data_IF_134048702947
#
_entry.id   IF_134048702947
#
_cell.length_a   1.000
_cell.length_b   1.000
_cell.length_c   1.000
_cell.angle_alpha   90.00
_cell.angle_beta   90.00
_cell.angle_gamma   90.00
#
_symmetry.space_group_name_H-M   'P 1'
#
loop_
_entity.id
_entity.type
_entity.pdbx_description
1 polymer ?
#
# COMPACT_ATOMS: atom_id res chain seq x y z
N UNK A 1 13.10 -11.26 19.21
CA UNK A 1 11.54 -10.77 19.40
C UNK A 1 10.61 -11.78 20.37
N UNK A 2 10.21 -11.49 21.50
CA UNK A 2 9.89 -12.23 22.31
C UNK A 2 8.28 -12.05 22.10
N UNK A 3 7.63 -11.82 21.21
CA UNK A 3 6.38 -11.51 20.95
C UNK A 3 5.96 -12.23 19.78
N UNK A 4 4.89 -13.40 19.80
CA UNK A 4 4.23 -13.61 18.79
C UNK A 4 3.50 -12.69 17.87
N UNK A 5 4.17 -11.59 16.97
CA UNK A 5 3.49 -10.89 16.06
C UNK A 5 2.72 -11.70 15.06
N UNK A 6 1.56 -11.64 14.84
CA UNK A 6 0.77 -12.32 13.50
C UNK A 6 -0.29 -11.05 12.96
N UNK A 7 -0.31 -10.96 11.53
CA UNK A 7 -1.04 -10.30 10.53
C UNK A 7 -2.48 -10.69 10.97
N UNK A 8 -3.21 -10.37 10.96
CA UNK A 8 -4.90 -10.65 10.48
C UNK A 8 -5.52 -10.60 9.08
N UNK A 9 -5.89 -11.07 8.34
CA UNK A 9 -6.07 -10.91 6.77
C UNK A 9 -7.56 -9.60 7.24
N UNK A 10 -7.16 -8.92 6.49
CA UNK A 10 -8.18 -7.38 6.81
C UNK A 10 -9.46 -7.89 5.71
N UNK A 11 -10.33 -7.82 5.58
CA UNK A 11 -11.63 -7.27 4.73
C UNK A 11 -12.00 -6.03 4.16
N UNK A 12 -12.49 -6.35 2.98
CA UNK A 12 -12.43 -4.73 2.18
C UNK A 12 -14.24 -4.75 1.92
N UNK A 13 -14.73 -4.47 2.40
CA UNK A 13 -16.66 -4.59 2.48
C UNK A 13 -16.72 -4.22 0.75
N UNK A 14 -16.38 -2.91 0.94
CA UNK A 14 -16.76 -2.38 -0.43
C UNK A 14 -16.17 -2.75 -1.64
N UNK A 15 -15.61 -3.73 -1.66
CA UNK A 15 -15.41 -4.28 -3.10
C UNK A 15 -16.60 -5.39 -3.67
N UNK A 16 -17.22 -5.93 -2.39
CA UNK A 16 -18.01 -6.77 -2.69
C UNK A 16 -19.09 -5.82 -4.08
N UNK A 17 -19.45 -4.29 -3.68
CA UNK A 17 -20.06 -3.67 -4.55
C UNK A 17 -19.13 -3.25 -5.89
N UNK A 18 -18.27 -3.74 -6.13
CA UNK A 18 -17.12 -3.04 -7.09
C UNK A 18 -17.69 -3.13 -8.42
N UNK A 19 -18.58 -2.20 -8.58
CA UNK A 19 -18.90 -1.84 -10.04
C UNK A 19 -18.44 -1.54 -10.91
N UNK A 20 -17.82 -2.48 -12.00
CA UNK A 20 -16.91 -1.83 -13.28
C UNK A 20 -15.28 -2.71 -12.88
N UNK A 21 -15.39 -2.90 -12.34
CA UNK A 21 -13.36 -3.63 -11.80
C UNK A 21 -14.11 -5.02 -12.26
N UNK A 22 -13.52 -5.98 -13.30
CA UNK A 22 -13.45 -7.37 -13.77
C UNK A 22 -13.29 -8.33 -12.27
N UNK A 23 -13.89 -9.02 -11.91
CA UNK A 23 -14.52 -9.85 -10.81
C UNK A 23 -12.97 -10.87 -10.51
N UNK A 24 -12.02 -10.95 -11.29
CA UNK A 24 -10.73 -11.60 -11.74
C UNK A 24 -9.49 -11.12 -11.31
N UNK A 25 -9.92 -9.75 -11.64
CA UNK A 25 -9.14 -8.81 -11.19
C UNK A 25 -8.80 -8.51 -9.92
N UNK A 26 -9.89 -8.62 -9.56
CA UNK A 26 -10.10 -7.90 -7.63
C UNK A 26 -9.69 -9.17 -7.22
N UNK A 27 -10.16 -10.43 -7.63
CA UNK A 27 -9.80 -12.10 -6.63
C UNK A 27 -8.39 -12.39 -6.94
N UNK A 28 -7.34 -11.88 -7.99
CA UNK A 28 -5.98 -11.73 -7.95
C UNK A 28 -4.97 -11.26 -7.22
N UNK A 29 -5.86 -9.44 -7.23
CA UNK A 29 -5.76 -8.76 -5.77
C UNK A 29 -5.06 -9.43 -4.53
N UNK A 30 -7.03 -10.02 -3.95
CA UNK A 30 -7.45 -10.09 -2.71
C UNK A 30 -6.38 -11.41 -2.75
N UNK A 31 -5.83 -12.62 -3.45
CA UNK A 31 -4.94 -13.34 -3.21
C UNK A 31 -3.59 -13.28 -3.24
N UNK A 32 -2.99 -12.11 -3.89
CA UNK A 32 -2.12 -11.36 -4.04
C UNK A 32 -1.90 -10.85 -2.22
N UNK A 33 -3.52 -10.52 -1.69
CA UNK A 33 -2.82 -9.29 -0.39
C UNK A 33 -2.79 -10.79 0.40
N UNK A 34 -3.71 -11.78 0.33
CA UNK A 34 -3.39 -13.01 1.00
C UNK A 34 -2.29 -13.79 1.40
N UNK A 35 -1.60 -13.89 0.50
CA UNK A 35 -0.31 -14.12 0.13
C UNK A 35 0.95 -13.88 1.02
N UNK A 36 0.54 -12.38 0.67
CA UNK A 36 1.63 -11.68 1.45
C UNK A 36 1.82 -11.63 3.33
N UNK A 37 0.25 -11.76 3.64
CA UNK A 37 0.05 -11.82 4.85
C UNK A 37 0.58 -13.37 5.62
N UNK A 38 0.17 -14.34 4.38
CA UNK A 38 0.79 -15.95 4.88
C UNK A 38 2.86 -15.22 5.63
N UNK A 39 2.96 -15.04 4.10
CA UNK A 39 4.59 -14.94 4.09
C UNK A 39 5.22 -13.78 5.29
N UNK A 40 4.46 -13.30 5.32
CA UNK A 40 4.48 -12.03 6.85
C UNK A 40 4.27 -12.62 8.13
N UNK A 41 3.37 -13.67 8.11
CA UNK A 41 3.59 -14.40 9.44
C UNK A 41 4.41 -15.93 9.57
N UNK A 42 5.00 -16.41 8.66
CA UNK A 42 5.59 -17.42 8.33
C UNK A 42 7.49 -16.57 8.67
N UNK A 43 7.04 -15.46 8.21
CA UNK A 43 8.86 -14.78 8.61
C UNK A 43 9.15 -14.43 10.22
N UNK A 44 7.89 -13.77 10.66
CA UNK A 44 7.43 -13.77 11.95
C UNK A 44 7.86 -15.11 13.09
N UNK A 45 7.35 -15.93 12.61
CA UNK A 45 7.43 -17.01 12.90
C UNK A 45 8.73 -17.87 13.15
N UNK A 46 9.41 -17.98 11.82
CA UNK A 46 10.63 -18.23 12.06
C UNK A 46 11.45 -17.23 12.70
N UNK A 47 11.39 -16.03 12.90
CA UNK A 47 12.15 -14.65 13.17
C UNK A 47 11.91 -15.08 15.35
N UNK A 48 11.29 -15.50 15.58
CA UNK A 48 10.54 -15.75 16.83
C UNK A 48 11.69 -16.95 17.21
N UNK A 49 11.59 -18.07 16.57
CA UNK A 49 12.27 -19.38 16.83
C UNK A 49 14.09 -19.14 16.89
N UNK A 50 14.17 -18.69 16.13
CA UNK A 50 16.04 -17.75 16.20
C UNK A 50 16.42 -17.37 17.53
N UNK A 51 15.41 -16.91 18.13
CA UNK A 51 15.91 -15.79 19.71
C UNK A 51 15.92 -16.95 20.77
N UNK A 52 16.19 -18.66 20.63
CA UNK A 52 15.73 -19.56 21.85
C UNK A 52 17.22 -19.80 21.58
N UNK A 53 18.47 -19.65 21.13
CA UNK A 53 19.75 -20.11 21.14
C UNK A 53 20.79 -19.39 21.43
N UNK A 54 20.99 -18.95 22.96
CA UNK A 54 21.55 -18.19 23.74
C UNK A 54 23.41 -18.47 23.42
N UNK A 55 23.90 -19.04 22.42
CA UNK A 55 24.80 -19.82 22.15
C UNK A 55 25.71 -18.59 20.40
N UNK A 56 26.77 -18.65 20.88
CA UNK A 56 27.42 -17.99 19.70
C UNK A 56 26.92 -18.21 18.17
N UNK A 57 26.85 -16.80 17.63
CA UNK A 57 25.88 -17.24 16.40
C UNK A 57 26.77 -17.52 15.16
N UNK A 58 26.27 -18.67 14.57
CA UNK A 58 27.16 -19.28 13.49
C UNK A 58 26.87 -18.75 12.26
N UNK A 59 28.31 -18.85 11.62
CA UNK A 59 27.36 -18.74 9.73
C UNK A 59 26.28 -18.40 9.28
N UNK A 60 25.76 -19.92 9.37
CA UNK A 60 24.44 -19.91 8.94
C UNK A 60 23.22 -19.79 9.63
N UNK A 61 23.32 -19.16 10.81
CA UNK A 61 22.10 -18.23 11.91
C UNK A 61 22.59 -17.11 10.79
N UNK A 62 24.05 -16.36 11.28
CA UNK A 62 23.61 -15.08 10.72
C UNK A 62 23.06 -14.72 9.14
N UNK A 63 23.69 -15.72 7.87
CA UNK A 63 22.92 -16.12 6.80
C UNK A 63 21.25 -15.92 6.92
N UNK A 64 20.95 -17.26 7.61
CA UNK A 64 19.46 -17.25 7.99
C UNK A 64 18.89 -16.10 8.36
N UNK A 65 19.20 -15.26 9.46
CA UNK A 65 18.79 -14.18 9.84
C UNK A 65 18.63 -12.86 8.76
N UNK A 66 19.85 -12.83 8.20
CA UNK A 66 20.58 -11.91 6.97
C UNK A 66 18.75 -11.90 5.94
N UNK A 67 19.00 -12.62 5.60
CA UNK A 67 17.93 -12.95 4.32
C UNK A 67 16.40 -12.93 5.19
N UNK A 68 16.28 -13.28 6.11
CA UNK A 68 14.72 -13.02 6.71
C UNK A 68 14.89 -11.71 7.31
N UNK A 69 15.55 -10.72 7.35
CA UNK A 69 15.50 -9.48 7.93
C UNK A 69 15.61 -8.71 6.44
N UNK A 70 16.14 -9.28 5.74
CA UNK A 70 15.96 -8.29 4.14
C UNK A 70 14.53 -8.52 3.60
N UNK A 71 14.17 -9.56 3.80
CA UNK A 71 12.57 -10.10 2.99
C UNK A 71 11.51 -9.53 4.34
N UNK A 72 11.62 -9.21 5.27
CA UNK A 72 10.65 -8.72 6.26
C UNK A 72 10.19 -7.24 5.78
N UNK A 73 11.54 -6.41 5.40
CA UNK A 73 10.43 -5.10 4.74
C UNK A 73 9.76 -5.29 3.29
N UNK A 74 10.27 -6.13 2.60
CA UNK A 74 9.72 -5.88 1.60
C UNK A 74 8.26 -6.34 1.58
N UNK A 75 8.31 -7.63 2.30
CA UNK A 75 7.23 -8.38 2.19
C UNK A 75 6.08 -7.09 3.21
N UNK A 76 6.64 -6.69 4.43
CA UNK A 76 5.58 -5.77 4.82
C UNK A 76 5.17 -4.87 4.16
N UNK A 77 5.85 -4.38 3.60
CA UNK A 77 5.91 -2.82 2.49
C UNK A 77 4.58 -3.48 1.33
N UNK A 78 4.50 -5.17 0.76
CA UNK A 78 3.48 -5.33 0.23
C UNK A 78 2.51 -5.61 0.82
N UNK A 79 2.40 -6.54 1.80
CA UNK A 79 0.95 -6.22 2.69
C UNK A 79 0.28 -4.73 2.73
N UNK A 80 0.69 -3.97 3.47
CA UNK A 80 0.44 -2.51 3.55
C UNK A 80 -0.34 -1.90 2.44
N UNK A 81 0.27 -1.60 1.48
CA UNK A 81 0.75 -1.00 0.24
C UNK A 81 -0.88 -2.41 -0.70
N UNK A 82 -0.92 -3.58 -0.82
CA UNK A 82 -2.86 -3.96 -0.63
C UNK A 82 -3.48 -3.57 0.55
N UNK A 83 -3.15 -3.48 1.64
CA UNK A 83 -4.01 -2.80 2.32
C UNK A 83 -4.52 -1.56 2.24
N UNK A 84 -3.75 -0.45 1.87
CA UNK A 84 -4.11 0.91 1.98
C UNK A 84 -4.81 1.15 -0.32
N UNK A 85 -4.65 0.17 -0.83
CA UNK A 85 -4.97 0.03 -2.37
C UNK A 85 -5.71 -0.76 -1.97
N UNK A 86 -6.62 -2.05 -1.78
CA UNK A 86 -7.72 -2.89 -1.81
C UNK A 86 -8.78 -1.82 -0.60
N UNK A 87 -8.65 -0.84 0.19
CA UNK A 87 -9.23 -0.66 0.91
C UNK A 87 -10.46 0.79 0.82
N UNK A 88 -9.47 1.62 -0.25
CA UNK A 88 -9.87 2.91 -1.12
C UNK A 88 -10.77 2.40 -2.28
N UNK A 89 -11.42 1.16 -2.85
CA UNK A 89 -11.85 0.64 -3.97
C UNK A 89 -13.26 0.14 -3.72
N UNK A 90 -14.13 0.44 -4.74
CA UNK A 90 -15.59 0.47 -4.57
C UNK A 90 -16.30 1.15 -4.09
N UNK A 91 -15.73 2.31 -2.87
CA UNK A 91 -17.05 2.80 -2.49
C UNK A 91 -17.56 3.83 -3.29
N UNK A 92 -18.39 4.95 -2.45
CA UNK A 92 -19.66 6.05 -2.90
C UNK A 92 -19.15 7.50 -3.12
N UNK A 93 -18.55 7.70 -2.09
CA UNK A 93 -17.73 8.92 -2.57
C UNK A 93 -16.17 9.17 -3.74
N UNK A 94 -17.07 9.80 -4.77
CA UNK A 94 -16.43 9.96 -5.82
C UNK A 94 -15.54 11.41 -6.07
N UNK A 95 -15.39 12.49 -5.15
CA UNK A 95 -14.73 13.00 -4.79
C UNK A 95 -13.67 13.54 -3.55
N UNK A 96 -12.52 14.32 -3.24
CA UNK A 96 -12.19 14.64 -2.03
C UNK A 96 -12.51 15.51 -1.53
N UNK A 97 -12.87 15.32 -0.18
CA UNK A 97 -13.86 16.48 1.06
C UNK A 97 -12.55 17.09 1.60
N UNK A 98 -12.87 18.11 2.56
CA UNK A 98 -12.28 19.25 3.06
C UNK A 98 -10.75 19.23 3.27
N UNK A 99 -10.65 18.01 3.71
CA UNK A 99 -8.88 18.68 4.37
C UNK A 99 -8.58 17.94 3.49
N UNK A 100 -8.11 17.11 2.49
CA UNK A 100 -7.61 16.04 1.07
C UNK A 100 -7.87 17.85 0.38
N UNK A 101 -9.07 17.86 -0.29
CA UNK A 101 -9.27 18.89 -1.33
C UNK A 101 -8.46 20.22 -0.87
N UNK A 102 -8.17 20.55 0.29
CA UNK A 102 -7.40 21.97 0.55
C UNK A 102 -6.39 21.94 0.48
N UNK A 103 -5.59 20.29 0.76
CA UNK A 103 -4.47 19.90 0.77
C UNK A 103 -3.32 19.52 -0.39
N UNK A 104 -4.48 18.80 -1.27
CA UNK A 104 -4.27 18.73 -2.68
C UNK A 104 -4.10 19.95 -3.32
N UNK A 105 -4.94 21.16 -3.74
CA UNK A 105 -5.14 22.49 -3.69
C UNK A 105 -3.74 23.24 -3.20
N UNK A 106 -3.38 22.42 -1.95
CA UNK A 106 -1.72 23.38 -1.46
C UNK A 106 -0.86 22.83 -2.59
N UNK A 107 -1.10 21.41 -2.82
CA UNK A 107 0.45 21.19 -3.10
C UNK A 107 0.49 20.61 -4.49
N UNK A 108 -0.62 20.60 -5.28
CA UNK A 108 -0.94 20.65 -6.88
C UNK A 108 -1.75 21.64 -7.94
N UNK A 109 -2.12 22.53 -6.60
CA UNK A 109 -3.15 23.50 -7.46
C UNK A 109 -4.46 23.45 -7.94
N UNK A 110 -4.75 21.70 -7.76
CA UNK A 110 -6.26 21.74 -8.10
C UNK A 110 -6.61 20.41 -8.54
N UNK A 111 -7.51 20.09 -7.78
CA UNK A 111 -7.98 18.22 -7.94
C UNK A 111 -7.48 17.46 -9.45
N UNK A 112 -8.22 18.61 -10.63
CA UNK A 112 -7.82 18.42 -11.74
C UNK A 112 -5.91 18.12 -12.07
N UNK A 113 -5.76 19.12 -11.55
CA UNK A 113 -3.97 18.85 -11.88
C UNK A 113 -3.83 17.88 -11.42
N UNK A 114 -3.70 17.26 -9.72
CA UNK A 114 -3.52 16.43 -9.27
C UNK A 114 -4.11 14.92 -9.89
N UNK A 115 -4.63 14.67 -10.63
CA UNK A 115 -5.45 13.68 -11.18
C UNK A 115 -4.54 13.46 -12.17
N UNK A 116 -4.29 14.58 -13.22
CA UNK A 116 -3.50 14.53 -14.70
C UNK A 116 -1.97 14.04 -14.01
N UNK A 117 -1.43 14.51 -12.84
CA UNK A 117 -0.07 14.31 -12.47
C UNK A 117 0.09 13.02 -11.95
N UNK A 118 -0.90 12.37 -11.20
CA UNK A 118 -0.81 11.31 -10.19
C UNK A 118 -1.07 9.74 -11.65
N UNK A 119 -2.37 10.34 -12.51
CA UNK A 119 -2.35 9.06 -13.75
C UNK A 119 -0.79 9.33 -14.42
N UNK A 120 0.12 10.37 -14.70
CA UNK A 120 1.15 10.54 -15.59
C UNK A 120 2.09 9.47 -14.52
N UNK A 121 2.43 9.81 -13.48
CA UNK A 121 3.26 9.07 -13.10
C UNK A 121 2.78 7.54 -12.46
N UNK A 122 1.59 7.14 -12.69
CA UNK A 122 0.73 5.91 -13.11
C UNK A 122 1.41 5.21 -13.84
N UNK A 123 1.09 5.82 -15.29
CA UNK A 123 1.73 5.34 -16.26
C UNK A 123 3.18 4.88 -16.28
N UNK A 124 4.07 6.15 -16.24
CA UNK A 124 5.61 6.52 -15.86
C UNK A 124 5.91 4.95 -14.99
N UNK A 125 5.36 4.35 -13.91
CA UNK A 125 5.49 3.56 -13.04
C UNK A 125 5.16 1.81 -13.61
N UNK A 126 6.77 1.15 -13.32
CA UNK A 126 6.52 -0.10 -13.58
C UNK A 126 5.95 -1.11 -12.67
N UNK A 127 5.12 -0.41 -11.83
CA UNK A 127 4.67 -1.37 -10.72
C UNK A 127 3.81 -0.72 -9.77
N UNK A 128 4.09 0.02 -9.03
CA UNK A 128 2.91 0.57 -8.27
C UNK A 128 3.45 2.22 -7.96
N UNK A 129 2.15 3.11 -7.59
CA UNK A 129 2.20 4.41 -8.07
C UNK A 129 1.61 4.84 -6.31
N UNK A 130 1.96 5.46 -5.48
CA UNK A 130 1.40 5.78 -4.19
C UNK A 130 1.33 7.54 -4.35
N UNK A 131 0.33 8.06 -3.86
CA UNK A 131 0.15 9.35 -3.14
C UNK A 131 0.57 9.61 -1.49
N UNK A 132 1.51 9.95 -0.96
CA UNK A 132 1.91 9.74 0.49
C UNK A 132 2.13 11.21 0.98
N UNK A 133 1.84 11.31 2.66
CA UNK A 133 1.75 12.20 2.82
C UNK A 133 3.16 12.12 3.61
N UNK A 134 4.05 13.28 3.28
CA UNK A 134 5.55 13.39 3.88
C UNK A 134 5.28 14.26 5.46
N UNK A 135 5.62 14.06 6.44
CA UNK A 135 5.33 14.08 7.82
C UNK A 135 6.33 15.38 8.50
N UNK A 136 7.09 15.10 8.36
CA UNK A 136 7.64 16.77 8.63
C UNK A 136 8.22 17.60 7.44
N UNK A 137 7.57 17.19 6.05
CA UNK A 137 7.09 18.62 5.53
C UNK A 137 5.45 19.01 5.67
N UNK A 138 4.86 18.02 5.89
CA UNK A 138 3.61 18.46 5.94
C UNK A 138 2.92 18.63 4.44
N UNK A 139 3.68 17.63 3.02
CA UNK A 139 3.19 17.86 1.87
C UNK A 139 2.54 16.21 1.95
N UNK A 140 1.77 16.69 0.69
CA UNK A 140 1.06 15.10 -0.32
C UNK A 140 2.47 15.14 -1.87
N UNK A 141 3.44 13.82 -1.40
CA UNK A 141 4.15 13.17 -2.36
C UNK A 141 3.67 12.31 -3.23
N UNK A 142 3.80 12.57 -4.50
CA UNK A 142 3.74 10.90 -5.19
C UNK A 142 5.08 10.35 -6.12
N UNK A 143 4.52 9.37 -5.45
CA UNK A 143 5.77 7.90 -5.14
C UNK A 143 5.45 6.87 -6.72
N UNK A 144 6.66 6.72 -7.09
CA UNK A 144 6.61 5.85 -8.08
C UNK A 144 7.64 4.62 -7.34
N UNK A 145 7.38 2.77 -8.23
CA UNK A 145 7.92 2.34 -7.82
C UNK A 145 7.66 1.07 -8.52
N UNK A 146 8.94 0.16 -9.21
CA UNK A 146 8.70 -1.35 -9.67
C UNK A 146 8.05 -2.23 -8.38
N UNK A 147 8.82 -1.84 -7.19
CA UNK A 147 7.89 -2.82 -5.86
C UNK A 147 7.63 -1.96 -4.84
N UNK A 148 6.62 -2.61 -4.31
CA UNK A 148 6.29 -1.74 -3.08
C UNK A 148 6.96 -0.96 -2.03
N UNK A 149 8.35 -1.84 -1.47
CA UNK A 149 9.35 -0.81 -0.62
C UNK A 149 9.67 0.08 -0.84
N UNK A 150 9.98 -0.10 -2.34
CA UNK A 150 10.64 1.49 -2.92
C UNK A 150 9.37 2.45 -2.76
N UNK A 151 8.61 2.47 -2.17
CA UNK A 151 7.69 3.41 -1.83
C UNK A 151 7.81 3.67 -0.60
N UNK A 152 8.33 2.88 0.89
CA UNK A 152 8.65 2.76 1.98
C UNK A 152 9.31 3.66 2.48
N UNK A 153 9.50 5.19 2.60
CA UNK A 153 10.22 6.40 2.66
C UNK A 153 10.07 6.42 3.97
N UNK A 154 11.13 6.72 4.99
CA UNK A 154 10.70 7.36 6.03
C UNK A 154 10.21 8.55 6.82
N UNK A 155 9.19 8.55 7.70
CA UNK A 155 8.64 9.93 7.91
C UNK A 155 7.18 9.70 6.70
N UNK A 156 7.20 9.10 5.86
CA UNK A 156 5.97 8.85 4.48
C UNK A 156 4.60 8.17 5.47
N UNK A 157 3.66 8.55 5.07
CA UNK A 157 2.31 7.76 5.11
C UNK A 157 1.60 7.35 4.29
N UNK A 158 1.17 6.26 3.82
CA UNK A 158 0.66 6.14 2.43
C UNK A 158 -0.89 6.66 2.74
N UNK A 159 -1.07 7.64 1.64
CA UNK A 159 -2.52 7.74 1.54
C UNK A 159 -3.25 7.42 1.09
N UNK A 160 -3.22 7.41 -0.28
CA UNK A 160 -3.67 6.31 -1.64
C UNK A 160 -2.49 5.52 -2.67
N UNK A 161 -2.81 4.42 -2.83
CA UNK A 161 -2.02 3.56 -3.02
C UNK A 161 -2.52 2.67 -4.35
N UNK A 162 -2.09 3.05 -5.88
CA UNK A 162 -2.22 1.61 -6.73
C UNK A 162 -1.29 0.69 -7.64
N UNK A 163 -1.95 -0.15 -7.73
CA UNK A 163 -0.79 -1.45 -8.52
C UNK A 163 -1.05 -0.76 -9.56
N UNK A 164 0.12 -0.96 -10.86
CA UNK A 164 -0.26 -0.55 -12.44
C UNK A 164 0.89 -1.16 -12.71
N UNK A 165 1.06 -2.57 -12.49
CA UNK A 165 1.74 -3.54 -12.97
C UNK A 165 1.56 -3.95 -14.63
N UNK A 166 2.43 -4.31 -15.25
CA UNK A 166 1.57 -5.33 -16.09
C UNK A 166 1.16 -6.64 -16.13
N UNK A 167 1.24 -7.28 -15.06
CA UNK A 167 0.36 -7.94 -14.45
C UNK A 167 -0.44 -8.01 -13.68
N UNK A 168 -0.88 -7.42 -13.27
CA UNK A 168 -1.81 -6.38 -12.76
C UNK A 168 -3.39 -6.14 -13.42
N UNK A 169 -2.46 -5.71 -15.29
CA UNK A 169 -3.45 -4.65 -16.40
C UNK A 169 -4.11 -6.63 -16.59
N UNK A 170 -3.78 -7.39 -16.42
CA UNK A 170 -4.15 -8.97 -16.15
C UNK A 170 -5.03 -9.28 -18.15
N UNK A 171 -5.55 -10.67 -18.45
CA UNK A 171 -6.23 -10.94 -19.41
C UNK A 171 -7.13 -9.99 -20.16
N UNK A 172 -8.08 -9.12 -19.14
CA UNK A 172 -8.90 -8.25 -19.32
C UNK A 172 -8.71 -7.13 -19.70
N UNK A 173 -7.99 -6.72 -19.69
CA UNK A 173 -7.41 -5.09 -20.33
C UNK A 173 -5.93 -5.58 -21.33
N UNK A 174 -5.72 -6.51 -21.73
CA UNK A 174 -4.57 -6.88 -22.45
C UNK A 174 -3.52 -6.40 -22.02
N UNK A 175 -3.01 -5.14 -23.02
CA UNK A 175 -1.89 -4.51 -22.86
C UNK A 175 -2.45 -2.76 -22.78
N UNK A 176 -3.89 -2.51 -22.53
CA UNK A 176 -4.27 -1.45 -22.50
C UNK A 176 -4.45 -1.00 -20.76
N UNK A 177 -3.07 -0.40 -20.36
CA UNK A 177 -2.91 -0.10 -18.97
C UNK A 177 -3.76 1.30 -18.54
N UNK A 178 -3.93 2.40 -19.61
CA UNK A 178 -4.49 3.59 -19.42
C UNK A 178 -5.94 3.07 -19.14
N UNK A 179 -6.34 2.05 -20.39
CA UNK A 179 -8.21 1.48 -19.94
C UNK A 179 -7.85 0.66 -18.30
N UNK A 180 -7.03 0.14 -17.83
CA UNK A 180 -7.09 -0.36 -16.43
C UNK A 180 -6.58 0.52 -15.24
N UNK A 181 -5.86 1.24 -15.61
CA UNK A 181 -5.83 2.58 -15.08
C UNK A 181 -7.00 3.30 -14.80
N UNK A 182 -7.71 3.57 -15.38
CA UNK A 182 -8.88 4.49 -15.29
C UNK A 182 -9.78 3.93 -14.66
N UNK A 183 -10.41 2.75 -15.25
CA UNK A 183 -10.96 1.71 -14.05
C UNK A 183 -10.86 1.67 -12.58
N UNK A 184 -9.47 1.49 -12.34
CA UNK A 184 -8.96 1.89 -10.99
C UNK A 184 -9.42 2.79 -10.47
N UNK A 185 -8.90 3.96 -11.06
CA UNK A 185 -9.49 5.53 -10.57
C UNK A 185 -11.13 5.79 -10.31
N UNK A 186 -11.53 5.46 -11.09
CA UNK A 186 -13.12 5.65 -11.39
C UNK A 186 -13.81 4.79 -9.95
N UNK A 187 -13.02 4.31 -9.14
CA UNK A 187 -13.78 3.25 -8.59
C UNK A 187 -12.57 3.76 -6.83
N UNK A 188 -12.30 4.70 -6.59
CA UNK A 188 -11.74 5.87 -5.36
C UNK A 188 -12.83 5.94 -4.16
N UNK A 189 -12.88 5.33 -3.86
CA UNK A 189 -13.71 5.66 -2.69
C UNK A 189 -12.37 6.83 -1.62
N UNK A 190 -12.90 8.39 -1.94
CA UNK A 190 -12.65 9.64 -1.48
C UNK A 190 -12.20 9.49 -0.37
N UNK A 191 -13.68 9.19 0.27
CA UNK A 191 -13.91 9.11 2.07
C UNK A 191 -12.28 8.65 2.49
N UNK A 192 -11.84 7.32 2.31
CA UNK A 192 -10.80 6.17 2.71
C UNK A 192 -9.97 7.46 2.79
N UNK A 193 -9.37 7.49 1.55
CA UNK A 193 -7.90 8.40 1.25
C UNK A 193 -8.34 9.89 2.37
N UNK A 194 -9.68 10.32 2.30
CA UNK A 194 -9.51 11.08 3.70
C UNK A 194 -9.32 11.02 4.87
N UNK A 195 -9.50 9.71 5.55
CA UNK A 195 -9.57 9.25 6.83
C UNK A 195 -7.72 8.80 6.81
N UNK A 196 -7.15 8.36 5.51
CA UNK A 196 -5.66 7.56 5.77
C UNK A 196 -4.75 9.50 5.73
N UNK A 197 -5.53 10.33 5.50
CA UNK A 197 -4.68 11.67 5.38
C UNK A 197 -5.38 11.71 6.97
N UNK A 198 -6.25 11.74 7.37
CA UNK A 198 -5.96 12.27 8.62
C UNK A 198 -5.90 11.37 9.88
N UNK A 199 -5.77 10.29 9.75
CA UNK A 199 -5.14 9.33 10.60
C UNK A 199 -3.33 9.47 10.21
N UNK A 200 -3.01 9.81 9.33
CA UNK A 200 -1.66 10.23 9.18
C UNK A 200 -1.03 11.67 9.69
N UNK A 201 -2.26 13.06 9.89
CA UNK A 201 -1.92 13.91 10.18
C UNK A 201 -2.16 13.85 11.91
N UNK A 202 -2.53 13.18 11.83
CA UNK A 202 -2.97 13.12 13.94
C UNK A 202 -1.77 12.56 14.83
N UNK A 203 -0.58 13.18 15.65
CA UNK A 203 -0.10 12.79 16.50
C UNK A 203 -0.65 11.28 17.19
N UNK A 204 0.13 10.56 16.65
CA UNK A 204 -0.29 9.62 17.34
C UNK A 204 0.12 9.59 19.01
N UNK A 205 -0.69 9.51 20.24
CA UNK A 205 -0.38 9.51 21.22
C UNK A 205 0.34 8.70 21.69
N UNK A 206 1.37 9.40 22.21
CA UNK A 206 2.76 8.86 23.17
C UNK A 206 2.34 7.67 24.02
N UNK A 207 2.89 6.53 23.48
CA UNK A 207 2.04 5.15 24.28
C UNK A 207 2.66 5.38 25.87
N UNK A 208 1.70 5.33 26.69
CA UNK A 208 2.23 5.53 28.00
C UNK A 208 3.06 4.34 28.08
N UNK A 209 4.47 4.86 28.82
CA UNK A 209 5.42 4.17 29.05
C UNK A 209 5.30 3.09 29.95
#
# INVERSE_FOLDING_TARGET
>A
MKTNIHLETKRFPNLADGKGIPVNILKEHQQNYQRSVTQANELFDQLATMNGDAGSPTMPTIRNLRSMLTELPVTLATVKSYEVFLAHLGGSTRTPQANLAQQIRKDFGSHGAFMLFFRTAALASPGWVALAYALDLRRLLCLIGDTPEKLSVWNLAPVMVNEVSPRSVGVEFGQDRERYLQTMLDQIDWSVVERNLEEAGTPQPAGRR
#
